data_IF_965815129546
#
_entry.id   IF_965815129546
#
_cell.length_a   1.000
_cell.length_b   1.000
_cell.length_c   1.000
_cell.angle_alpha   90.00
_cell.angle_beta   90.00
_cell.angle_gamma   90.00
#
_symmetry.space_group_name_H-M   'P 1'
#
loop_
_entity.id
_entity.type
_entity.pdbx_description
1 polymer ?
#
# COMPACT_ATOMS: atom_id res chain seq x y z
N UNK A 1 -58.76 -43.17 24.78
CA UNK A 1 -58.30 -42.66 23.75
C UNK A 1 -57.57 -40.97 23.75
N UNK A 2 -56.50 -41.09 24.53
CA UNK A 2 -55.69 -39.80 25.00
C UNK A 2 -54.49 -39.02 24.06
N UNK A 3 -54.75 -38.56 23.02
CA UNK A 3 -53.90 -38.05 22.43
C UNK A 3 -52.37 -37.04 23.16
N UNK A 4 -51.44 -37.86 23.19
CA UNK A 4 -50.05 -37.29 23.21
C UNK A 4 -50.08 -36.53 22.42
N UNK A 5 -49.79 -34.76 22.58
CA UNK A 5 -49.34 -33.83 21.72
C UNK A 5 -47.63 -33.62 21.90
N UNK A 6 -46.95 -34.21 21.36
CA UNK A 6 -45.43 -34.69 21.29
C UNK A 6 -45.32 -32.82 21.02
N UNK A 7 -45.13 -31.82 21.68
CA UNK A 7 -44.17 -31.36 21.64
C UNK A 7 -42.87 -30.92 21.04
N UNK A 8 -42.54 -30.47 19.55
CA UNK A 8 -41.39 -29.96 19.07
C UNK A 8 -40.62 -29.65 19.24
N UNK A 9 -39.40 -29.43 20.04
CA UNK A 9 -38.77 -28.39 20.76
C UNK A 9 -38.14 -27.38 19.09
N UNK A 10 -38.87 -26.46 19.27
CA UNK A 10 -38.63 -25.53 18.80
C UNK A 10 -36.78 -24.72 19.11
N UNK A 11 -36.33 -25.05 18.16
CA UNK A 11 -35.00 -24.86 18.51
C UNK A 11 -34.70 -23.24 18.30
N UNK A 12 -34.44 -22.44 19.21
CA UNK A 12 -34.05 -21.75 19.25
C UNK A 12 -32.61 -21.23 18.46
N UNK A 13 -32.31 -20.83 17.41
CA UNK A 13 -31.19 -20.47 16.91
C UNK A 13 -30.97 -19.26 17.35
N UNK A 14 -29.89 -19.42 18.02
CA UNK A 14 -28.80 -18.49 18.79
C UNK A 14 -28.60 -17.46 17.45
N UNK A 15 -29.31 -16.81 17.58
CA UNK A 15 -29.24 -15.13 16.77
C UNK A 15 -27.88 -14.82 16.42
N UNK A 16 -26.75 -15.08 16.33
CA UNK A 16 -25.54 -14.80 15.37
C UNK A 16 -25.43 -13.32 15.41
N UNK A 17 -24.65 -12.96 16.19
CA UNK A 17 -24.65 -11.51 15.76
C UNK A 17 -23.81 -11.49 14.95
N UNK A 18 -24.18 -11.27 13.50
CA UNK A 18 -22.80 -10.72 12.78
C UNK A 18 -22.80 -9.22 13.13
N UNK A 19 -21.56 -9.24 12.98
CA UNK A 19 -21.15 -7.55 13.09
C UNK A 19 -20.32 -7.05 12.39
N UNK A 20 -19.87 -7.90 11.54
CA UNK A 20 -19.23 -7.14 10.16
C UNK A 20 -18.79 -8.44 8.94
N UNK A 21 -18.31 -7.88 7.87
CA UNK A 21 -18.41 -8.42 7.06
C UNK A 21 -17.13 -8.24 6.50
N UNK A 22 -16.21 -9.17 5.71
CA UNK A 22 -14.96 -8.58 5.06
C UNK A 22 -15.13 -10.01 3.30
N UNK A 23 -14.93 -8.35 2.57
CA UNK A 23 -14.87 -8.69 0.77
C UNK A 23 -13.68 -9.33 0.24
N UNK A 24 -13.00 -9.99 0.01
CA UNK A 24 -12.00 -9.89 -0.62
C UNK A 24 -12.59 -10.41 -2.26
N UNK A 25 -11.92 -9.44 -3.18
CA UNK A 25 -12.13 -9.55 -4.50
C UNK A 25 -11.47 -10.82 -5.05
N UNK A 26 -10.82 -11.64 -4.60
CA UNK A 26 -10.76 -13.16 -5.54
C UNK A 26 -11.58 -13.97 -4.94
N UNK A 27 -12.12 -13.60 -3.74
CA UNK A 27 -13.45 -14.58 -3.08
C UNK A 27 -14.31 -14.05 -3.78
N UNK A 28 -15.52 -14.61 -4.57
CA UNK A 28 -16.72 -13.92 -4.73
C UNK A 28 -17.31 -13.22 -3.77
N UNK A 29 -17.34 -13.69 -2.61
CA UNK A 29 -18.64 -13.89 -1.56
C UNK A 29 -17.89 -13.25 -0.29
N UNK A 30 -18.89 -12.19 0.32
CA UNK A 30 -18.26 -11.71 1.91
C UNK A 30 -18.09 -12.95 2.66
N UNK A 31 -16.99 -12.25 3.56
CA UNK A 31 -16.71 -13.44 5.23
C UNK A 31 -17.49 -12.83 6.55
N UNK A 32 -18.43 -13.38 6.58
CA UNK A 32 -19.46 -12.93 8.06
C UNK A 32 -18.34 -13.05 9.05
N UNK A 33 -18.71 -12.55 9.96
CA UNK A 33 -17.67 -12.41 12.04
C UNK A 33 -17.19 -13.78 12.50
N UNK A 34 -18.52 -14.68 11.58
CA UNK A 34 -18.56 -16.06 12.14
C UNK A 34 -17.23 -17.08 11.65
N UNK A 35 -16.50 -16.88 10.38
CA UNK A 35 -15.56 -17.22 9.86
C UNK A 35 -14.19 -17.14 10.60
N UNK A 36 -13.91 -15.79 11.56
CA UNK A 36 -13.27 -15.17 12.46
C UNK A 36 -12.70 -15.90 13.69
N UNK A 37 -11.80 -16.36 14.43
CA UNK A 37 -11.92 -16.65 15.45
C UNK A 37 -12.06 -15.26 16.40
N UNK A 38 -12.82 -15.32 17.41
CA UNK A 38 -13.28 -14.48 17.93
C UNK A 38 -11.99 -14.67 19.39
N UNK A 39 -11.09 -13.71 19.69
CA UNK A 39 -10.13 -13.40 20.72
C UNK A 39 -11.17 -13.12 22.07
N UNK A 40 -12.25 -11.75 21.91
CA UNK A 40 -12.66 -11.12 22.65
C UNK A 40 -13.87 -10.50 22.31
N UNK A 41 -14.57 -9.77 23.06
CA UNK A 41 -15.94 -9.09 22.88
C UNK A 41 -15.63 -8.13 21.70
N UNK A 42 -14.39 -7.42 21.64
CA UNK A 42 -14.15 -6.08 20.98
C UNK A 42 -12.98 -6.80 19.75
N UNK A 43 -12.41 -7.99 19.67
CA UNK A 43 -11.31 -8.23 18.90
C UNK A 43 -11.86 -9.92 17.99
N UNK A 44 -11.31 -10.08 16.75
CA UNK A 44 -11.37 -10.90 15.80
C UNK A 44 -10.03 -11.63 14.80
N UNK A 45 -9.77 -12.39 14.64
CA UNK A 45 -8.73 -12.76 14.15
C UNK A 45 -9.08 -13.71 12.93
N UNK A 46 -8.64 -13.60 11.59
CA UNK A 46 -8.72 -14.80 10.35
C UNK A 46 -7.36 -15.07 10.08
N UNK A 47 -6.75 -16.13 10.14
CA UNK A 47 -5.54 -17.08 9.90
C UNK A 47 -6.07 -17.81 8.22
N UNK A 48 -5.34 -16.87 7.19
CA UNK A 48 -5.50 -16.79 6.54
C UNK A 48 -4.79 -18.05 5.44
N UNK A 49 -3.50 -18.53 6.26
CA UNK A 49 -3.65 -19.88 5.60
C UNK A 49 -4.45 -20.79 5.50
N UNK A 50 -5.03 -21.01 7.04
CA UNK A 50 -6.65 -21.46 7.28
C UNK A 50 -7.58 -21.83 6.62
N UNK A 51 -7.74 -20.56 6.67
CA UNK A 51 -9.02 -20.02 5.70
C UNK A 51 -8.57 -20.20 4.04
N UNK A 52 -7.28 -20.45 3.96
CA UNK A 52 -7.16 -20.54 2.18
C UNK A 52 -7.10 -22.09 1.61
N UNK A 53 -6.52 -22.54 2.58
CA UNK A 53 -5.90 -23.85 2.55
C UNK A 53 -6.83 -25.22 2.62
N UNK A 54 -7.87 -24.81 3.70
CA UNK A 54 -8.05 -25.58 3.94
C UNK A 54 -10.12 -26.17 3.64
N UNK A 55 -9.91 -25.40 2.55
CA UNK A 55 -11.53 -25.35 1.75
C UNK A 55 -12.37 -24.83 2.87
N UNK A 56 -12.69 -24.06 3.94
CA UNK A 56 -13.21 -23.88 5.06
C UNK A 56 -13.87 -22.60 3.99
N UNK A 57 -13.79 -21.69 3.09
CA UNK A 57 -13.90 -20.95 2.63
C UNK A 57 -14.38 -21.49 0.87
N UNK A 58 -15.51 -22.53 1.23
CA UNK A 58 -16.18 -23.20 -0.12
C UNK A 58 -16.72 -22.41 -0.71
N UNK A 59 -15.86 -22.45 -2.10
CA UNK A 59 -16.03 -21.63 -3.13
C UNK A 59 -15.09 -21.23 -3.88
N UNK A 60 -14.04 -21.16 -3.62
CA UNK A 60 -12.96 -20.11 -3.79
C UNK A 60 -12.60 -21.02 -4.95
N UNK A 61 -11.94 -19.65 -6.11
CA UNK A 61 -11.41 -19.95 -7.57
C UNK A 61 -9.88 -19.89 -6.82
N UNK A 62 -9.51 -19.67 -5.77
CA UNK A 62 -8.11 -19.64 -5.19
C UNK A 62 -7.28 -21.00 -5.78
N UNK A 63 -7.82 -22.05 -5.38
CA UNK A 63 -7.35 -23.25 -5.95
C UNK A 63 -7.44 -23.43 -7.50
N UNK A 64 -8.29 -22.49 -8.46
CA UNK A 64 -8.56 -22.72 -9.57
C UNK A 64 -7.31 -21.09 -10.83
N UNK A 65 -6.64 -20.51 -9.83
CA UNK A 65 -5.41 -19.53 -9.70
C UNK A 65 -4.21 -19.94 -10.05
N UNK A 66 -4.47 -21.15 -10.17
CA UNK A 66 -2.70 -21.97 -9.93
C UNK A 66 -1.87 -21.69 -9.29
N UNK A 67 -1.07 -22.34 -8.41
CA UNK A 67 0.70 -22.04 -7.71
C UNK A 67 1.01 -21.55 -8.74
N UNK A 68 0.93 -20.14 -8.03
CA UNK A 68 2.10 -18.97 -8.57
C UNK A 68 3.19 -19.41 -8.25
N UNK A 69 4.18 -19.25 -8.95
CA UNK A 69 5.75 -19.94 -9.03
C UNK A 69 6.43 -18.26 -8.92
N UNK A 70 6.74 -18.13 -7.99
CA UNK A 70 7.45 -17.23 -7.06
C UNK A 70 9.07 -16.93 -8.42
N UNK A 71 9.88 -16.29 -8.43
CA UNK A 71 10.71 -16.12 -9.40
C UNK A 71 12.09 -17.07 -8.79
N UNK A 72 12.11 -17.88 -7.74
CA UNK A 72 12.79 -18.77 -7.24
C UNK A 72 12.45 -20.19 -7.26
N UNK A 73 11.03 -19.84 -8.20
CA UNK A 73 10.26 -22.05 -8.29
C UNK A 73 10.05 -22.26 -7.61
N UNK A 74 9.79 -21.67 -6.15
CA UNK A 74 8.61 -21.80 -5.59
C UNK A 74 7.43 -21.33 -5.19
N UNK A 75 6.08 -22.13 -4.85
CA UNK A 75 4.62 -21.98 -4.77
C UNK A 75 4.83 -20.68 -3.80
N UNK A 76 4.24 -19.45 -4.45
CA UNK A 76 3.75 -18.17 -3.58
C UNK A 76 2.61 -18.52 -2.64
N UNK A 77 2.72 -17.90 -1.69
CA UNK A 77 1.86 -17.95 -0.39
C UNK A 77 0.60 -17.34 -1.03
N UNK A 78 -0.70 -17.87 -0.89
CA UNK A 78 -1.98 -17.77 -1.49
C UNK A 78 -2.43 -16.15 -1.27
N UNK A 79 -2.44 -15.90 0.33
CA UNK A 79 -2.35 -14.49 0.81
C UNK A 79 -1.73 -13.31 -0.20
N UNK A 80 -0.78 -13.32 -0.81
CA UNK A 80 0.37 -12.35 -1.32
C UNK A 80 -0.47 -11.73 -2.23
N UNK A 81 -1.58 -12.47 -2.77
CA UNK A 81 -2.48 -12.13 -4.04
C UNK A 81 -4.30 -11.68 -3.76
N UNK A 82 -4.24 -11.35 -1.93
CA UNK A 82 -4.75 -10.38 -1.68
C UNK A 82 -4.36 -9.28 -1.75
N UNK A 83 -4.33 -7.90 -2.96
CA UNK A 83 -4.22 -6.94 -2.39
C UNK A 83 -5.21 -5.61 -1.82
N UNK A 84 -5.97 -6.29 -1.51
CA UNK A 84 -7.61 -5.21 -0.98
C UNK A 84 -8.63 -6.49 -0.33
N UNK A 85 -8.86 -5.38 0.60
CA UNK A 85 -10.40 -6.06 0.57
C UNK A 85 -11.71 -5.01 1.62
N UNK A 86 -12.60 -5.06 1.36
CA UNK A 86 -13.56 -4.10 1.51
C UNK A 86 -14.54 -4.69 2.69
N UNK A 87 -13.96 -3.92 4.34
CA UNK A 87 -14.51 -4.07 5.49
C UNK A 87 -16.35 -3.28 5.17
N UNK A 88 -17.34 -3.86 6.12
CA UNK A 88 -18.64 -3.69 5.88
C UNK A 88 -19.15 -3.73 7.10
N UNK A 89 -20.23 -2.97 7.89
CA UNK A 89 -21.02 -3.28 9.00
C UNK A 89 -21.70 -3.98 8.03
N UNK A 90 -22.38 -4.98 9.30
CA UNK A 90 -23.89 -5.93 8.89
C UNK A 90 -24.55 -5.70 8.37
N UNK A 91 -24.81 -4.61 10.01
CA UNK A 91 -26.16 -3.04 9.66
C UNK A 91 -26.06 -2.43 10.24
N UNK A 92 -26.47 -1.63 9.98
CA UNK A 92 -26.95 -0.22 11.01
C UNK A 92 -26.83 -0.19 12.53
N UNK A 93 -26.21 0.65 13.28
CA UNK A 93 -26.67 0.92 14.93
C UNK A 93 -25.68 -0.37 15.65
N UNK A 94 -24.53 -1.01 14.73
CA UNK A 94 -23.86 -1.82 15.70
C UNK A 94 -22.95 -1.50 16.02
N UNK A 95 -22.40 -0.31 15.78
CA UNK A 95 -21.15 0.59 16.28
C UNK A 95 -21.95 1.39 17.26
N UNK A 96 -21.26 1.84 18.19
CA UNK A 96 -21.82 3.08 19.29
C UNK A 96 -21.40 4.46 17.92
N UNK A 97 -21.36 5.63 18.36
CA UNK A 97 -21.27 6.97 17.59
C UNK A 97 -20.25 7.21 17.29
N UNK A 98 -19.45 7.03 19.28
CA UNK A 98 -17.89 7.30 19.11
C UNK A 98 -16.85 5.92 18.83
N UNK A 99 -17.33 4.95 18.27
CA UNK A 99 -16.54 3.74 18.10
C UNK A 99 -16.32 3.34 16.62
N UNK A 100 -15.34 2.85 16.00
CA UNK A 100 -14.81 2.18 14.71
C UNK A 100 -14.79 1.05 14.64
N UNK A 101 -14.40 0.18 13.73
CA UNK A 101 -14.47 -1.07 13.34
C UNK A 101 -13.09 -1.02 12.59
N UNK A 102 -12.04 -1.01 13.38
CA UNK A 102 -10.72 -1.03 12.39
C UNK A 102 -10.19 -2.23 12.38
N UNK A 103 -9.43 -2.65 10.68
CA UNK A 103 -8.88 -3.19 10.17
C UNK A 103 -7.20 -3.88 10.37
N UNK A 104 -7.05 -4.85 10.49
CA UNK A 104 -5.31 -5.06 10.87
C UNK A 104 -4.67 -6.17 9.82
N UNK A 105 -3.29 -6.45 9.22
CA UNK A 105 -2.88 -7.42 8.87
C UNK A 105 -2.01 -8.06 10.00
N UNK A 106 -1.97 -9.08 9.87
CA UNK A 106 -0.71 -9.49 10.72
C UNK A 106 0.42 -10.07 9.51
N UNK A 107 1.36 -9.64 8.94
CA UNK A 107 2.64 -9.71 7.86
C UNK A 107 3.29 -10.67 8.12
N UNK A 108 3.65 -11.84 7.81
CA UNK A 108 4.81 -12.94 8.01
C UNK A 108 6.08 -12.45 7.99
N UNK A 109 6.33 -11.67 6.61
CA UNK A 109 7.52 -11.72 6.18
C UNK A 109 7.93 -10.23 6.78
N UNK A 110 7.44 -9.54 8.10
CA UNK A 110 7.96 -8.69 8.86
C UNK A 110 7.54 -9.04 10.50
N UNK A 111 7.58 -10.32 10.89
CA UNK A 111 8.31 -10.61 12.27
C UNK A 111 6.51 -11.10 12.64
N UNK A 112 5.48 -10.96 12.13
CA UNK A 112 3.89 -10.87 12.25
C UNK A 112 3.84 -9.89 13.27
N UNK A 113 4.66 -8.74 12.93
CA UNK A 113 4.29 -7.19 13.13
C UNK A 113 2.34 -7.08 13.16
N UNK A 114 1.59 -6.58 13.89
CA UNK A 114 0.43 -5.90 13.52
C UNK A 114 0.29 -4.99 12.80
N UNK A 115 -0.64 -4.15 11.26
CA UNK A 115 -0.24 -3.07 11.06
C UNK A 115 -1.59 -2.65 10.88
N UNK A 116 -1.82 -1.89 10.98
CA UNK A 116 -3.45 -0.65 11.18
C UNK A 116 -3.77 -0.63 9.45
N UNK A 117 -4.66 -0.75 9.02
CA UNK A 117 -5.04 -1.08 7.52
C UNK A 117 -6.12 -0.23 7.36
N UNK A 118 -7.09 0.22 8.08
CA UNK A 118 -8.37 0.93 8.09
C UNK A 118 -9.14 0.93 8.85
N UNK A 119 -10.10 1.50 8.29
CA UNK A 119 -11.49 1.14 9.33
C UNK A 119 -13.06 2.02 8.94
N UNK A 120 -14.09 1.79 9.52
CA UNK A 120 -15.40 1.77 9.37
C UNK A 120 -15.78 2.70 10.41
N UNK A 121 -17.02 3.23 10.67
CA UNK A 121 -17.43 3.58 11.40
C UNK A 121 -19.05 3.83 10.82
N UNK A 122 -19.95 4.09 12.18
CA UNK A 122 -21.39 4.63 11.89
C UNK A 122 -21.54 5.52 10.53
N UNK A 123 -20.20 6.59 10.70
CA UNK A 123 -20.76 7.74 9.52
C UNK A 123 -20.35 7.08 7.87
N UNK A 124 -19.51 6.23 7.37
CA UNK A 124 -18.72 5.58 6.99
C UNK A 124 -18.96 3.77 6.91
N UNK A 125 -19.56 3.29 6.99
CA UNK A 125 -20.34 2.01 6.93
C UNK A 125 -19.32 0.96 6.47
N UNK A 126 -18.81 1.56 5.26
CA UNK A 126 -17.91 0.33 4.52
C UNK A 126 -16.43 0.95 3.97
N UNK A 127 -15.61 0.77 3.83
CA UNK A 127 -14.47 1.12 3.31
C UNK A 127 -13.30 -0.33 2.49
N UNK A 128 -12.98 0.25 1.17
CA UNK A 128 -11.90 -0.14 0.47
C UNK A 128 -10.35 0.03 0.96
N UNK A 129 -10.29 -0.96 1.68
CA UNK A 129 -8.95 -1.77 2.27
C UNK A 129 -7.32 -2.25 1.73
N UNK A 130 -6.54 -1.49 1.77
CA UNK A 130 -5.36 -2.16 0.82
C UNK A 130 -4.57 -2.92 1.53
N UNK A 131 -4.43 -3.95 1.57
CA UNK A 131 -3.38 -4.99 2.55
C UNK A 131 -1.92 -4.88 2.64
N UNK A 132 -1.54 -4.34 1.28
CA UNK A 132 -0.38 -3.98 0.81
C UNK A 132 0.63 -5.42 1.57
N UNK A 133 0.67 -6.19 1.51
CA UNK A 133 1.46 -7.70 1.93
C UNK A 133 2.90 -7.32 1.52
N UNK A 134 4.25 -7.09 2.03
CA UNK A 134 5.56 -7.40 1.75
C UNK A 134 6.04 -8.56 0.94
N UNK A 135 6.40 -8.21 0.02
CA UNK A 135 6.35 -9.76 -1.14
C UNK A 135 7.74 -10.67 -0.06
N UNK A 136 6.81 -12.20 -0.32
CA UNK A 136 8.12 -13.07 0.84
C UNK A 136 9.78 -12.96 0.98
N UNK A 137 10.46 -12.67 1.41
CA UNK A 137 11.84 -12.55 1.57
C UNK A 137 12.48 -14.10 1.46
N UNK A 138 13.35 -14.08 0.71
CA UNK A 138 13.82 -15.04 -0.15
C UNK A 138 14.58 -16.33 0.94
N UNK A 139 14.08 -16.31 2.09
CA UNK A 139 14.62 -17.10 3.04
C UNK A 139 13.16 -17.93 4.68
N UNK A 140 12.51 -18.42 4.58
CA UNK A 140 11.66 -19.29 5.08
C UNK A 140 11.99 -18.51 6.61
N UNK A 141 11.40 -17.15 6.92
CA UNK A 141 11.96 -16.41 8.48
C UNK A 141 10.93 -16.36 9.38
N UNK A 142 9.66 -16.98 9.67
CA UNK A 142 8.53 -16.65 10.58
C UNK A 142 7.78 -17.83 10.75
N UNK A 143 7.49 -17.91 12.00
CA UNK A 143 6.81 -18.82 12.25
C UNK A 143 5.62 -18.33 12.47
N UNK A 144 5.00 -17.06 12.12
CA UNK A 144 4.29 -16.33 12.10
C UNK A 144 3.25 -16.93 11.09
N UNK A 145 2.02 -16.47 10.92
CA UNK A 145 1.07 -17.15 10.24
C UNK A 145 0.30 -15.67 9.36
N UNK A 146 0.12 -15.08 8.27
CA UNK A 146 -0.52 -14.28 7.86
C UNK A 146 -1.93 -13.84 7.97
N UNK A 147 -2.45 -13.08 8.63
CA UNK A 147 -3.80 -12.89 9.64
C UNK A 147 -4.10 -11.84 9.20
N UNK A 148 -5.80 -11.79 9.35
CA UNK A 148 -6.56 -10.58 9.24
C UNK A 148 -7.18 -10.31 10.86
N UNK A 149 -6.64 -9.16 11.46
CA UNK A 149 -7.61 -8.98 12.38
C UNK A 149 -8.36 -7.48 11.75
N UNK A 150 -9.62 -7.75 12.87
CA UNK A 150 -11.10 -6.84 13.09
C UNK A 150 -10.60 -6.56 14.67
N UNK A 151 -11.09 -4.78 15.14
CA UNK A 151 -10.95 -4.34 16.10
C UNK A 151 -12.24 -3.94 16.41
N UNK A 152 -12.67 -3.49 17.43
CA UNK A 152 -13.66 -2.28 17.88
C UNK A 152 -12.84 -1.61 19.03
N UNK A 153 -12.44 -0.09 18.22
CA UNK A 153 -11.75 0.48 18.70
C UNK A 153 -12.42 2.64 19.01
N UNK A 154 -12.29 3.48 19.70
CA UNK A 154 -12.76 4.25 20.50
C UNK A 154 -12.45 5.02 18.57
N UNK A 155 -13.34 5.63 18.23
CA UNK A 155 -13.24 6.63 17.00
C UNK A 155 -12.30 7.65 16.67
N UNK A 156 -12.24 8.38 17.65
CA UNK A 156 -10.78 9.80 18.11
C UNK A 156 -9.91 9.38 17.94
N UNK A 157 -9.22 7.73 18.47
CA UNK A 157 -7.71 7.32 18.84
C UNK A 157 -7.48 6.52 17.18
N UNK A 158 -8.72 6.34 16.52
CA UNK A 158 -8.37 5.57 15.01
C UNK A 158 -8.67 6.94 13.94
N UNK A 159 -9.33 7.43 14.49
CA UNK A 159 -9.16 9.18 13.37
C UNK A 159 -7.64 9.14 13.78
N UNK A 160 -7.44 9.80 15.04
CA UNK A 160 -6.07 9.98 14.82
C UNK A 160 -4.64 9.42 14.09
N UNK A 161 -4.54 8.14 14.29
CA UNK A 161 -3.89 6.74 13.86
C UNK A 161 -4.10 6.95 12.58
N UNK A 162 -5.16 7.12 11.20
CA UNK A 162 -5.52 7.56 10.15
C UNK A 162 -4.62 8.61 9.66
N UNK A 163 -4.96 9.50 10.23
CA UNK A 163 -4.61 11.18 10.02
C UNK A 163 -2.97 10.87 9.81
N UNK A 164 -2.07 10.48 11.18
CA UNK A 164 -0.81 10.37 11.14
C UNK A 164 -0.28 9.68 9.58
N UNK A 165 -1.32 8.08 9.79
CA UNK A 165 -0.71 7.60 8.14
C UNK A 165 -1.08 8.22 7.13
N UNK A 166 -1.47 9.09 7.19
CA UNK A 166 -1.99 9.81 6.15
C UNK A 166 -1.01 10.96 5.56
N UNK A 167 -0.19 11.63 6.98
CA UNK A 167 0.90 12.56 6.68
C UNK A 167 2.13 11.73 6.23
N UNK A 168 2.61 10.75 7.07
CA UNK A 168 3.68 9.90 6.77
C UNK A 168 3.72 9.72 5.07
N UNK A 169 2.78 9.07 4.47
CA UNK A 169 2.51 8.96 3.08
C UNK A 169 2.65 10.39 2.10
N UNK A 170 1.94 11.41 2.52
CA UNK A 170 2.21 12.67 2.00
C UNK A 170 3.71 13.24 2.22
N UNK A 171 4.59 12.88 3.33
CA UNK A 171 5.68 13.05 3.32
C UNK A 171 6.64 12.60 2.82
N UNK A 172 6.67 11.51 2.08
CA UNK A 172 7.10 10.44 1.21
C UNK A 172 6.79 10.56 -0.18
N UNK A 173 5.66 10.80 -0.49
CA UNK A 173 5.61 11.37 -1.83
C UNK A 173 6.13 13.02 -2.35
N UNK A 174 6.50 13.46 -1.00
CA UNK A 174 6.87 15.02 -1.26
C UNK A 174 8.31 14.46 -1.67
N UNK A 175 9.11 13.82 -0.82
CA UNK A 175 10.60 13.40 -0.91
C UNK A 175 10.45 12.31 -2.42
N UNK A 176 10.11 11.61 -2.55
CA UNK A 176 10.18 10.96 -4.07
C UNK A 176 9.70 12.25 -5.06
N UNK A 177 8.90 12.74 -5.42
CA UNK A 177 9.26 14.37 -6.49
C UNK A 177 10.42 15.23 -6.20
N UNK A 178 10.57 15.09 -5.18
CA UNK A 178 11.97 16.03 -4.92
C UNK A 178 13.01 15.27 -4.89
N UNK A 179 12.85 14.28 -5.07
CA UNK A 179 14.27 13.22 -5.48
C UNK A 179 14.81 13.70 -6.83
N UNK A 180 13.34 12.65 -7.08
CA UNK A 180 13.32 13.31 -8.97
C UNK A 180 13.41 14.63 -9.62
N UNK A 181 13.17 15.44 -8.97
CA UNK A 181 12.99 16.92 -9.18
C UNK A 181 14.68 17.41 -9.18
N UNK A 182 15.36 16.95 -8.78
CA UNK A 182 17.07 16.85 -8.18
C UNK A 182 17.63 16.20 -9.43
N UNK A 183 17.64 15.05 -9.18
CA UNK A 183 17.56 14.47 -10.46
C UNK A 183 17.97 14.84 -11.92
N UNK A 184 16.59 15.18 -12.27
CA UNK A 184 16.33 15.62 -13.86
C UNK A 184 16.98 17.08 -13.77
N UNK A 185 17.07 18.33 -12.58
CA UNK A 185 17.79 19.36 -12.57
C UNK A 185 19.41 19.25 -12.75
N UNK A 186 19.96 18.02 -12.50
CA UNK A 186 21.36 17.35 -12.49
C UNK A 186 21.83 17.73 -13.80
N UNK A 187 20.86 17.54 -14.54
CA UNK A 187 21.44 17.60 -16.40
C UNK A 187 21.44 18.79 -17.20
N UNK A 188 20.66 19.56 -16.25
CA UNK A 188 20.40 21.14 -16.75
C UNK A 188 21.99 21.97 -16.88
N UNK A 189 23.34 20.88 -16.54
CA UNK A 189 24.08 22.40 -16.44
C UNK A 189 25.44 22.32 -17.73
N UNK A 190 24.11 22.34 -18.99
CA UNK A 190 24.96 22.15 -20.20
C UNK A 190 24.76 23.61 -21.14
N UNK A 191 24.38 24.76 -20.58
CA UNK A 191 24.38 25.88 -21.45
C UNK A 191 25.32 26.91 -20.50
N UNK A 192 26.57 27.25 -20.95
CA UNK A 192 27.53 28.64 -20.44
C UNK A 192 26.83 29.04 -21.27
N UNK A 193 26.23 30.54 -20.28
CA UNK A 193 26.12 31.64 -21.01
C UNK A 193 27.58 32.72 -21.70
N UNK A 194 27.73 32.46 -22.81
CA UNK A 194 29.21 33.18 -23.22
C UNK A 194 28.69 34.88 -22.63
N UNK A 195 29.84 35.30 -21.82
CA UNK A 195 29.83 36.57 -21.05
C UNK A 195 30.67 37.26 -21.90
N UNK A 196 29.71 38.37 -22.61
CA UNK A 196 30.94 39.03 -23.17
C UNK A 196 31.58 40.25 -22.71
N UNK A 197 32.88 40.31 -22.92
CA UNK A 197 33.59 41.43 -22.61
C UNK A 197 34.18 41.61 -21.15
N UNK A 198 34.92 41.47 -20.54
CA UNK A 198 35.49 41.20 -19.73
C UNK A 198 37.13 42.27 -19.96
N UNK A 199 36.75 43.84 -19.76
CA UNK A 199 37.93 44.41 -19.88
C UNK A 199 38.92 44.18 -18.96
N UNK A 200 40.34 44.67 -19.63
CA UNK A 200 41.68 44.25 -19.16
C UNK A 200 42.52 45.44 -17.52
N UNK A 201 42.53 44.72 -16.85
CA UNK A 201 42.80 45.64 -15.84
C UNK A 201 44.62 43.98 -15.23
N UNK A 202 45.77 45.06 -15.53
CA UNK A 202 47.08 44.42 -15.42
C UNK A 202 47.21 44.40 -13.82
N UNK A 203 47.78 43.77 -13.50
CA UNK A 203 49.34 44.26 -12.52
C UNK A 203 49.28 42.41 -11.96
N UNK A 204 50.81 42.35 -11.93
CA UNK A 204 51.45 40.83 -11.87
C UNK A 204 51.91 40.59 -10.27
N UNK A 205 51.58 39.05 -10.48
CA UNK A 205 53.42 38.86 -9.27
C UNK A 205 53.04 37.24 -9.99
N UNK A 206 54.34 36.96 -10.13
CA UNK A 206 54.66 35.39 -10.91
C UNK A 206 55.78 34.84 -9.99
N UNK A 207 55.87 33.98 -10.46
CA UNK A 207 55.78 32.34 -9.41
C UNK A 207 54.68 31.53 -9.48
N UNK A 208 55.01 30.15 -10.41
CA UNK A 208 55.14 29.61 -11.37
C UNK A 208 55.68 28.11 -11.25
N UNK A 209 54.62 27.13 -11.43
CA UNK A 209 54.91 25.99 -11.13
C UNK A 209 53.96 25.63 -12.95
N UNK A 210 55.13 24.94 -13.87
CA UNK A 210 54.71 24.41 -15.37
C UNK A 210 54.01 23.13 -15.22
N UNK A 211 53.12 22.45 -15.33
CA UNK A 211 53.34 21.33 -15.49
C UNK A 211 52.54 20.69 -17.19
N UNK A 212 52.93 21.02 -18.11
CA UNK A 212 52.33 20.93 -19.54
C UNK A 212 51.63 19.60 -19.87
N UNK A 213 50.55 19.11 -19.62
CA UNK A 213 49.87 18.30 -20.70
C UNK A 213 49.19 18.32 -22.05
N UNK A 214 49.59 18.63 -23.13
CA UNK A 214 48.91 18.80 -24.15
C UNK A 214 47.16 18.66 -24.24
N UNK A 215 46.76 19.16 -24.58
CA UNK A 215 45.11 19.01 -25.26
C UNK A 215 44.93 18.06 -26.00
N UNK A 216 44.43 17.14 -26.29
CA UNK A 216 44.13 16.95 -27.33
C UNK A 216 43.19 17.08 -28.01
N UNK A 217 43.52 17.37 -29.41
CA UNK A 217 42.90 17.92 -29.85
C UNK A 217 41.35 16.89 -30.97
N UNK A 218 39.88 18.01 -31.00
CA UNK A 218 38.79 18.10 -31.61
C UNK A 218 38.65 16.55 -31.36
N UNK A 219 38.19 15.76 -30.88
CA UNK A 219 37.08 15.00 -30.65
C UNK A 219 36.01 14.97 -31.35
N UNK A 220 35.57 15.22 -32.87
CA UNK A 220 34.04 14.89 -32.87
C UNK A 220 33.23 13.77 -32.51
N UNK A 221 31.77 13.84 -31.55
CA UNK A 221 31.48 13.31 -31.10
C UNK A 221 30.51 12.66 -31.81
N UNK A 222 30.28 11.17 -31.40
CA UNK A 222 29.46 10.87 -32.81
C UNK A 222 27.79 11.67 -32.43
N UNK A 223 27.21 12.13 -33.48
CA UNK A 223 26.34 12.69 -33.45
C UNK A 223 24.98 11.64 -33.41
N UNK A 224 24.65 11.26 -32.45
CA UNK A 224 23.24 10.41 -31.74
C UNK A 224 22.05 11.52 -32.14
N UNK A 225 21.62 11.41 -33.14
CA UNK A 225 20.94 12.54 -33.32
C UNK A 225 19.20 11.73 -33.19
N UNK A 226 19.22 11.90 -31.52
CA UNK A 226 17.75 10.59 -30.59
C UNK A 226 18.56 11.58 -29.38
N UNK A 227 18.15 12.67 -28.77
CA UNK A 227 18.18 13.30 -27.90
C UNK A 227 17.11 14.19 -27.82
N UNK A 228 15.78 14.15 -27.37
CA UNK A 228 14.95 14.53 -26.95
C UNK A 228 15.08 15.91 -25.54
N UNK A 229 15.24 17.40 -25.92
CA UNK A 229 15.70 18.13 -24.93
C UNK A 229 14.14 18.22 -24.36
N UNK A 230 13.95 18.31 -23.06
CA UNK A 230 12.43 19.21 -22.45
C UNK A 230 12.76 20.16 -21.37
N UNK A 231 12.03 22.16 -21.90
CA UNK A 231 11.88 22.33 -21.37
C UNK A 231 11.97 22.01 -19.89
N UNK A 232 12.79 22.73 -19.04
CA UNK A 232 13.06 23.01 -18.01
C UNK A 232 11.63 23.97 -16.71
N UNK A 233 10.76 24.26 -17.17
CA UNK A 233 9.16 24.54 -17.00
C UNK A 233 8.91 23.16 -16.95
N UNK A 234 8.52 22.29 -17.34
CA UNK A 234 7.74 21.10 -17.92
C UNK A 234 7.74 20.21 -16.05
N UNK A 235 9.53 20.11 -15.52
CA UNK A 235 9.09 19.53 -14.08
C UNK A 235 8.70 20.15 -13.20
N UNK A 236 8.49 21.28 -12.78
CA UNK A 236 8.05 22.51 -12.00
C UNK A 236 6.23 21.79 -12.16
N UNK A 237 6.08 21.81 -13.55
CA UNK A 237 4.39 21.73 -13.98
C UNK A 237 4.36 20.33 -13.55
N UNK A 238 5.07 19.00 -13.94
CA UNK A 238 4.94 17.76 -13.46
C UNK A 238 4.51 17.61 -11.92
N UNK A 239 5.75 18.15 -10.71
CA UNK A 239 5.50 18.65 -9.59
C UNK A 239 4.24 18.87 -8.67
N UNK A 240 3.74 20.33 -9.48
CA UNK A 240 2.69 20.78 -9.18
C UNK A 240 1.75 19.54 -9.67
N UNK A 241 1.66 19.40 -10.13
CA UNK A 241 0.25 18.51 -10.74
C UNK A 241 0.44 17.12 -9.93
N UNK A 242 1.79 16.65 -9.86
CA UNK A 242 2.15 15.35 -8.84
C UNK A 242 1.70 15.84 -7.24
N UNK A 243 1.86 16.47 -6.88
CA UNK A 243 1.17 16.71 -5.65
C UNK A 243 -0.22 17.56 -5.56
N UNK A 244 -1.04 18.31 -6.57
CA UNK A 244 -2.53 18.12 -6.43
C UNK A 244 -2.78 16.41 -6.33
N UNK A 245 -2.49 16.18 -7.40
CA UNK A 245 -2.92 14.99 -7.70
C UNK A 245 -3.00 13.77 -6.22
N UNK A 246 -1.54 13.76 -5.37
CA UNK A 246 -1.42 13.50 -4.40
C UNK A 246 -2.88 13.77 -3.07
N UNK A 247 -2.59 15.02 -2.88
CA UNK A 247 -3.76 15.46 -2.22
C UNK A 247 -4.86 14.75 -1.81
N UNK A 248 -5.30 15.00 -3.88
CA UNK A 248 -6.64 14.31 -3.98
C UNK A 248 -6.93 12.80 -3.25
N UNK A 249 -5.89 12.15 -4.12
CA UNK A 249 -5.79 10.42 -3.69
C UNK A 249 -4.66 9.93 -3.61
N UNK A 250 -4.40 9.95 -2.23
CA UNK A 250 -3.21 9.49 -1.25
C UNK A 250 -2.90 8.09 -2.08
N UNK A 251 -3.26 7.25 -2.89
CA UNK A 251 -3.17 6.04 -3.39
C UNK A 251 -3.01 5.43 -4.92
N UNK A 252 -2.97 6.99 -5.22
CA UNK A 252 -3.10 7.14 -6.83
C UNK A 252 -1.81 6.28 -7.60
N UNK A 253 -1.10 6.50 -6.69
CA UNK A 253 0.30 5.68 -7.31
C UNK A 253 0.52 4.05 -7.14
N UNK A 254 0.05 4.09 -5.93
CA UNK A 254 -0.16 2.43 -5.34
C UNK A 254 -1.54 1.66 -6.10
N UNK A 255 -2.58 2.41 -6.74
CA UNK A 255 -3.45 1.65 -7.23
C UNK A 255 -2.83 1.27 -8.70
N UNK A 256 -2.49 -0.17 -8.75
CA UNK A 256 -2.61 -1.34 -9.66
C UNK A 256 -3.35 -0.53 -10.49
N UNK A 257 -2.70 -0.16 -12.67
CA UNK A 257 -3.52 0.16 -13.43
C UNK A 257 -4.36 -1.13 -13.22
N UNK A 258 -5.98 -1.22 -13.42
CA UNK A 258 -6.32 -2.60 -14.08
C UNK A 258 -6.22 -1.99 -15.46
N UNK A 259 -5.36 -2.94 -16.22
CA UNK A 259 -5.32 -3.33 -17.87
C UNK A 259 -6.09 -4.22 -18.38
#
# INVERSE_FOLDING_TARGET
MQQQQSSVPVSTSSMTMQYFSVLMPPLMYPLSSEVFTQMDTARWVLDLEAALGSGTVTGTDFAAMGAAIDANGQPEPAYLRLRECVLFLARPGLLQPDQALTIYICDPAINGSWEFRGYVSAKQPSAIVALNWVDAPAQPMSQHRACIGVSVEPLAEVEARQTNRLAMKEDFAKRVGQDLYNFMSSFGGGTSPSSPLQRSNSIGHALGRTVGVAAPSAAVGPRTSSSITVPGDVIDRWFDKFLSKFRRDPYFLSRAKQL
#
